data_IF_774850567247
#
_entry.id   IF_774850567247
#
_cell.length_a   1.000
_cell.length_b   1.000
_cell.length_c   1.000
_cell.angle_alpha   90.00
_cell.angle_beta   90.00
_cell.angle_gamma   90.00
#
_symmetry.space_group_name_H-M   'P 1'
#
loop_
_entity.id
_entity.type
_entity.pdbx_description
1 polymer ?
#
# COMPACT_ATOMS: atom_id res chain seq x y z
N UNK A 1 42.40 17.27 24.84
CA UNK A 1 41.91 17.64 23.66
C UNK A 1 40.32 16.27 23.49
N UNK A 2 39.10 16.41 24.00
CA UNK A 2 37.87 16.12 23.86
C UNK A 2 37.50 15.57 22.56
N UNK A 3 38.00 14.84 22.08
CA UNK A 3 37.57 14.18 20.62
C UNK A 3 35.91 13.75 20.73
N UNK A 4 34.78 14.84 20.25
CA UNK A 4 33.67 15.14 20.04
C UNK A 4 33.27 14.09 18.56
N UNK A 5 33.05 13.06 18.36
CA UNK A 5 32.84 12.47 17.00
C UNK A 5 31.26 12.65 17.36
N UNK A 6 30.56 13.62 16.47
CA UNK A 6 29.15 13.54 16.48
C UNK A 6 28.61 12.24 15.64
N UNK A 7 27.96 11.57 16.14
CA UNK A 7 27.02 10.61 15.39
C UNK A 7 26.76 10.93 14.35
N UNK A 8 27.09 10.39 13.04
CA UNK A 8 27.23 10.66 11.98
C UNK A 8 25.57 10.25 11.58
N UNK A 9 24.62 11.40 10.72
CA UNK A 9 23.81 11.37 10.09
C UNK A 9 23.10 9.84 9.39
N UNK A 10 22.01 9.24 10.12
CA UNK A 10 21.58 8.28 9.23
C UNK A 10 20.88 8.87 8.22
N UNK A 11 21.51 8.41 6.67
CA UNK A 11 20.80 8.92 5.48
C UNK A 11 19.84 8.29 5.50
N UNK A 12 18.47 9.17 5.19
CA UNK A 12 17.35 8.81 4.32
C UNK A 12 17.41 8.16 3.27
N UNK A 13 17.96 6.77 2.97
CA UNK A 13 18.01 6.29 1.91
C UNK A 13 16.34 6.74 1.11
N UNK A 14 16.17 7.32 0.52
CA UNK A 14 15.02 8.25 -0.26
C UNK A 14 13.82 7.09 -0.33
N UNK A 15 12.74 7.99 0.15
CA UNK A 15 11.31 6.58 0.01
C UNK A 15 11.06 6.19 -1.50
N UNK A 16 10.78 5.40 -1.82
CA UNK A 16 10.54 4.64 -3.09
C UNK A 16 9.72 4.30 -3.40
N UNK A 17 8.91 4.15 -3.70
CA UNK A 17 7.24 3.30 -3.98
C UNK A 17 8.19 1.90 -4.66
N UNK A 18 7.72 0.74 -4.38
CA UNK A 18 7.90 -0.34 -4.59
C UNK A 18 6.73 -1.01 -5.38
N UNK A 19 7.80 -1.77 -6.67
CA UNK A 19 6.22 -2.39 -7.10
C UNK A 19 6.64 -4.54 -6.42
N UNK A 20 5.48 -5.28 -6.37
CA UNK A 20 5.19 -6.31 -6.29
C UNK A 20 4.05 -7.53 -7.63
N UNK A 21 4.34 -8.05 -8.41
CA UNK A 21 3.98 -8.98 -8.72
C UNK A 21 2.81 -9.74 -7.99
N UNK A 22 1.19 -10.19 -7.73
CA UNK A 22 0.98 -10.53 -6.83
C UNK A 22 -0.01 -11.09 -8.04
N UNK A 23 -0.49 -12.85 -7.65
CA UNK A 23 -1.63 -13.43 -8.00
C UNK A 23 -1.07 -14.56 -9.30
N UNK A 24 -0.18 -15.45 -8.76
CA UNK A 24 -0.27 -16.66 -9.85
C UNK A 24 -1.06 -17.09 -10.55
N UNK A 25 -2.26 -17.42 -9.52
CA UNK A 25 -3.71 -17.88 -10.32
C UNK A 25 -4.77 -16.68 -10.15
N UNK A 26 -5.81 -16.48 -11.15
CA UNK A 26 -7.15 -15.64 -11.71
C UNK A 26 -7.13 -15.29 -10.13
N UNK A 27 -7.22 -13.81 -9.64
CA UNK A 27 -8.28 -13.08 -8.84
C UNK A 27 -9.33 -12.57 -9.57
N UNK A 28 -10.49 -13.40 -9.00
CA UNK A 28 -12.24 -13.37 -9.10
C UNK A 28 -12.68 -12.22 -8.75
N UNK A 29 -12.66 -11.10 -9.40
CA UNK A 29 -13.27 -10.45 -9.11
C UNK A 29 -15.16 -10.11 -9.14
N UNK A 30 -15.76 -9.51 -7.77
CA UNK A 30 -16.90 -8.96 -7.55
C UNK A 30 -17.43 -9.18 -8.98
N UNK A 31 -17.53 -8.67 -10.03
CA UNK A 31 -17.91 -8.93 -11.41
C UNK A 31 -17.97 -10.56 -11.93
N UNK A 32 -17.25 -11.29 -11.27
CA UNK A 32 -17.07 -12.44 -11.91
C UNK A 32 -15.71 -12.87 -13.02
N UNK A 33 -15.25 -11.29 -13.49
CA UNK A 33 -14.09 -11.25 -14.33
C UNK A 33 -12.98 -11.87 -13.68
N UNK A 34 -12.44 -12.51 -14.60
CA UNK A 34 -10.72 -12.79 -14.08
C UNK A 34 -9.60 -11.69 -14.00
N UNK A 35 -8.18 -11.37 -13.04
CA UNK A 35 -6.95 -10.99 -13.46
C UNK A 35 -6.50 -11.51 -12.93
N UNK A 36 -5.25 -11.53 -13.97
CA UNK A 36 -4.48 -12.35 -13.48
C UNK A 36 -2.65 -11.12 -13.22
N UNK A 37 -2.02 -11.69 -12.72
CA UNK A 37 -0.48 -11.23 -12.92
C UNK A 37 -0.76 -8.98 -12.25
N UNK A 38 -1.32 -9.03 -11.01
CA UNK A 38 -1.54 -8.05 -10.65
C UNK A 38 -0.05 -7.55 -10.08
N UNK A 39 0.04 -6.33 -10.61
CA UNK A 39 1.04 -5.44 -10.30
C UNK A 39 0.53 -4.65 -9.38
N UNK A 40 0.98 -4.22 -7.67
CA UNK A 40 0.79 -3.49 -6.49
C UNK A 40 1.73 -2.45 -6.39
N UNK A 41 1.62 -1.06 -6.69
CA UNK A 41 2.45 -0.32 -6.29
C UNK A 41 2.34 0.11 -4.75
N UNK A 42 3.28 -0.01 -4.01
CA UNK A 42 3.54 0.10 -2.45
C UNK A 42 4.10 1.30 -1.86
N UNK A 43 4.38 1.45 -0.27
CA UNK A 43 4.89 1.85 0.04
C UNK A 43 5.29 1.76 1.79
N UNK A 44 5.89 1.44 2.51
CA UNK A 44 6.52 1.11 3.95
C UNK A 44 6.95 1.85 4.54
N UNK A 45 7.07 2.70 6.31
CA UNK A 45 7.29 3.40 6.94
C UNK A 45 7.43 2.39 8.07
N UNK A 46 8.83 2.67 8.76
CA UNK A 46 9.09 2.00 10.16
C UNK A 46 9.67 0.89 9.74
N UNK A 47 9.82 -0.58 10.89
CA UNK A 47 10.30 -1.48 10.88
C UNK A 47 9.04 -2.69 11.31
N UNK A 48 8.78 -4.04 10.32
CA UNK A 48 7.96 -4.93 10.69
C UNK A 48 9.02 -5.69 12.03
N UNK A 49 7.64 -5.65 13.01
CA UNK A 49 8.21 -6.87 13.95
C UNK A 49 8.57 -8.29 13.56
N UNK A 50 9.29 -8.96 14.83
CA UNK A 50 9.95 -10.05 14.90
C UNK A 50 8.19 -11.43 14.77
N UNK A 51 7.75 -10.20 15.43
CA UNK A 51 5.45 -11.35 15.49
C UNK A 51 5.29 -10.62 14.23
N UNK A 52 5.55 -10.20 13.33
CA UNK A 52 4.50 -9.04 12.16
C UNK A 52 3.43 -8.84 12.73
N UNK A 53 3.00 -7.67 13.98
CA UNK A 53 1.69 -7.46 14.46
C UNK A 53 1.94 -6.47 14.75
N UNK A 54 2.67 -5.70 14.70
CA UNK A 54 2.89 -3.78 15.02
C UNK A 54 2.47 -2.77 13.13
N UNK A 55 1.64 -3.74 12.74
CA UNK A 55 1.09 -3.23 11.56
C UNK A 55 0.16 -1.79 11.32
N UNK A 56 -0.04 -1.14 10.37
CA UNK A 56 -0.66 0.25 10.49
C UNK A 56 -1.06 -0.49 8.39
N UNK A 57 -2.14 -0.57 8.11
CA UNK A 57 -2.43 -0.07 7.40
C UNK A 57 -3.17 0.97 6.77
N UNK A 58 -2.82 1.89 6.21
CA UNK A 58 -3.18 3.10 5.67
C UNK A 58 -3.99 2.78 3.94
N UNK A 59 -5.25 3.39 4.08
CA UNK A 59 -6.30 3.25 2.53
C UNK A 59 -6.11 4.62 2.26
N UNK A 60 -6.05 4.73 0.93
CA UNK A 60 -5.86 6.32 0.40
C UNK A 60 -7.24 6.81 -0.13
N UNK A 61 -7.50 7.93 -0.26
CA UNK A 61 -8.76 8.37 -1.17
C UNK A 61 -8.64 8.20 -2.31
N UNK A 62 -9.82 9.08 -2.78
CA UNK A 62 -10.16 8.29 -4.18
C UNK A 62 -8.81 8.88 -5.34
N UNK A 63 -8.53 10.22 -5.11
CA UNK A 63 -7.07 10.32 -5.86
C UNK A 63 -6.04 10.29 -5.72
N UNK A 64 -5.35 9.80 -4.19
CA UNK A 64 -3.69 9.62 -3.63
C UNK A 64 -3.57 8.49 -4.41
N UNK A 65 -2.08 7.81 -3.70
CA UNK A 65 -1.79 6.88 -4.30
C UNK A 65 -0.95 6.39 -3.04
N UNK A 66 0.18 5.33 -2.91
CA UNK A 66 1.22 4.79 -2.38
C UNK A 66 2.16 5.22 -1.49
N UNK A 67 2.02 6.93 -2.15
CA UNK A 67 3.23 8.34 -1.10
C UNK A 67 2.13 8.51 -0.40
N UNK A 68 2.31 7.86 1.05
CA UNK A 68 1.36 8.08 1.73
C UNK A 68 1.96 9.10 2.81
N UNK A 69 3.71 8.89 3.11
CA UNK A 69 4.50 10.12 3.82
C UNK A 69 5.51 10.02 3.46
N UNK A 70 6.70 11.02 3.79
CA UNK A 70 7.95 11.64 3.62
C UNK A 70 7.94 12.19 2.36
N UNK A 71 9.15 12.20 1.33
CA UNK A 71 9.16 13.27 0.24
C UNK A 71 10.21 12.09 -0.76
N UNK A 72 9.77 12.04 -2.05
CA UNK A 72 9.70 11.64 -3.23
C UNK A 72 11.28 11.86 -3.38
N UNK A 73 11.99 11.04 -4.57
CA UNK A 73 12.88 11.92 -5.70
C UNK A 73 12.68 12.80 -6.52
N UNK A 74 11.60 13.16 -6.25
CA UNK A 74 10.96 14.60 -7.38
C UNK A 74 10.67 15.99 -6.41
N UNK A 75 10.77 15.52 -4.92
CA UNK A 75 10.64 16.40 -3.36
C UNK A 75 9.02 16.33 -3.60
N UNK A 76 7.70 15.55 -3.85
CA UNK A 76 6.82 15.55 -3.44
C UNK A 76 6.49 14.95 -2.26
N UNK A 77 5.36 15.58 -1.64
CA UNK A 77 5.31 15.65 -0.30
C UNK A 77 4.29 14.33 0.04
N UNK A 78 4.06 13.26 0.53
CA UNK A 78 3.30 12.59 1.01
C UNK A 78 2.27 12.91 1.21
N UNK A 79 0.95 12.41 0.83
CA UNK A 79 -0.55 13.06 0.78
C UNK A 79 -1.25 13.04 2.87
N UNK A 80 -0.25 12.14 3.57
CA UNK A 80 -0.70 12.18 4.63
C UNK A 80 -0.01 12.38 5.79
N UNK A 81 1.57 13.03 5.46
CA UNK A 81 2.91 13.31 6.00
C UNK A 81 2.38 13.28 7.47
N UNK A 82 1.91 14.60 7.62
CA UNK A 82 1.46 15.52 8.81
C UNK A 82 1.07 14.36 10.14
N UNK A 83 0.84 12.78 9.89
CA UNK A 83 -0.01 11.79 10.37
C UNK A 83 1.06 11.07 10.43
N UNK A 84 1.97 10.34 9.55
CA UNK A 84 2.77 9.41 9.38
C UNK A 84 4.48 9.72 9.56
N UNK A 85 5.06 9.33 10.49
CA UNK A 85 6.24 9.17 10.77
C UNK A 85 7.10 8.95 12.37
N UNK A 86 7.77 9.70 12.40
CA UNK A 86 8.32 9.12 13.94
C UNK A 86 8.16 10.22 14.79
N UNK A 87 7.27 9.67 15.92
CA UNK A 87 6.36 10.20 17.14
C UNK A 87 5.57 10.97 16.64
N UNK A 88 4.72 10.70 15.68
CA UNK A 88 3.46 11.48 15.40
C UNK A 88 2.44 10.43 15.26
N UNK A 89 1.47 10.77 15.18
CA UNK A 89 -0.29 9.83 15.40
C UNK A 89 -0.15 8.52 14.89
N UNK A 90 0.36 8.34 13.21
CA UNK A 90 0.70 6.64 13.13
C UNK A 90 2.77 6.86 13.16
N UNK A 91 2.87 6.45 14.48
CA UNK A 91 4.29 6.39 15.22
C UNK A 91 5.24 5.29 14.35
N UNK A 92 6.08 5.57 13.22
CA UNK A 92 7.29 4.77 12.59
C UNK A 92 8.19 4.09 13.31
N UNK A 93 8.27 5.25 14.96
CA UNK A 93 9.32 4.37 16.03
C UNK A 93 8.86 2.75 16.04
N UNK A 94 7.56 2.91 16.11
CA UNK A 94 6.19 1.45 16.68
C UNK A 94 5.88 0.36 15.93
N UNK A 95 5.31 1.30 15.10
CA UNK A 95 4.53 0.49 13.62
C UNK A 95 5.29 0.59 12.38
N UNK A 96 5.07 -0.42 11.92
CA UNK A 96 5.04 -0.80 10.51
C UNK A 96 3.93 0.01 9.38
N UNK A 97 3.81 1.44 9.16
CA UNK A 97 2.79 1.61 8.08
C UNK A 97 3.16 1.03 6.86
N UNK A 98 2.20 0.72 6.19
CA UNK A 98 2.15 -0.03 4.44
C UNK A 98 1.23 1.53 4.69
N UNK A 99 0.92 1.61 3.26
CA UNK A 99 0.32 2.17 2.22
C UNK A 99 0.14 1.59 0.71
N UNK A 100 -1.02 0.96 0.09
CA UNK A 100 -0.43 0.43 -1.53
C UNK A 100 -1.49 1.06 -2.07
N UNK A 101 -1.19 1.75 -3.45
CA UNK A 101 -1.83 1.81 -4.48
C UNK A 101 -2.86 1.26 -4.92
N UNK A 102 -4.45 1.63 -4.98
CA UNK A 102 -5.40 0.70 -5.38
C UNK A 102 -5.50 0.03 -6.33
N UNK A 103 -6.08 -1.13 -6.67
CA UNK A 103 -6.39 -2.01 -7.92
C UNK A 103 -7.39 -0.82 -8.34
N UNK A 104 -7.10 -0.29 -10.11
CA UNK A 104 -7.65 0.27 -10.93
C UNK A 104 -6.70 1.66 -10.79
N UNK A 105 -6.01 2.29 -9.65
CA UNK A 105 -4.83 3.33 -10.22
C UNK A 105 -4.57 3.60 -11.01
N UNK A 106 -3.89 4.91 -11.28
CA UNK A 106 -2.57 4.85 -11.95
C UNK A 106 -1.38 5.35 -11.73
N UNK A 107 -1.11 5.55 -10.24
CA UNK A 107 0.28 5.46 -10.10
C UNK A 107 1.09 4.39 -9.25
N UNK A 108 1.25 3.10 -10.71
CA UNK A 108 1.85 2.02 -10.44
C UNK A 108 1.07 0.46 -9.92
N UNK A 109 0.01 0.63 -9.78
CA UNK A 109 -0.63 -0.54 -10.00
C UNK A 109 -1.31 -0.81 -10.51
N UNK A 110 -1.61 -2.00 -11.29
CA UNK A 110 -2.63 -2.71 -12.09
C UNK A 110 -3.52 -2.31 -12.40
N UNK A 111 -4.01 -1.17 -13.86
CA UNK A 111 -5.25 -0.20 -13.63
C UNK A 111 -5.42 -0.48 -15.04
N UNK A 112 -6.06 0.97 -15.98
CA UNK A 112 -6.63 0.60 -17.26
C UNK A 112 -5.14 1.13 -18.48
N UNK A 113 -4.21 1.49 -17.71
CA UNK A 113 -2.80 2.29 -18.60
C UNK A 113 -2.07 1.08 -18.09
N UNK A 114 -2.48 -0.31 -17.91
CA UNK A 114 -1.42 -1.29 -17.54
C UNK A 114 -1.83 -2.51 -18.84
N UNK A 115 -0.29 -2.85 -19.12
CA UNK A 115 -0.69 -3.86 -20.48
C UNK A 115 -1.27 -5.09 -20.32
N UNK A 116 -2.22 -5.52 -20.95
CA UNK A 116 -3.10 -6.66 -20.84
C UNK A 116 -2.36 -7.79 -21.60
N UNK A 117 -1.65 -8.70 -20.21
CA UNK A 117 -1.22 -9.89 -20.90
C UNK A 117 -1.52 -10.24 -22.17
N UNK A 118 -2.84 -10.82 -22.49
CA UNK A 118 -3.44 -11.72 -23.64
C UNK A 118 -3.28 -10.85 -24.87
N UNK A 119 -2.64 -9.33 -25.07
CA UNK A 119 -3.25 -8.25 -26.09
C UNK A 119 -2.51 -7.66 -26.13
N UNK A 120 -1.28 -7.92 -25.26
CA UNK A 120 0.41 -6.22 -25.73
C UNK A 120 -0.16 -5.43 -25.82
N UNK A 121 -1.63 -4.82 -25.33
CA UNK A 121 -1.82 -3.46 -24.99
C UNK A 121 -2.21 -2.86 -23.68
N UNK A 122 -2.60 -1.67 -23.86
CA UNK A 122 -3.35 -1.51 -22.37
C UNK A 122 -4.75 -1.14 -23.09
N UNK A 123 -5.10 -2.37 -20.98
CA UNK A 123 -6.36 -2.55 -21.23
C UNK A 123 -7.34 -1.33 -21.55
N UNK A 124 -7.28 0.06 -21.09
CA UNK A 124 -8.12 0.70 -21.71
C UNK A 124 -9.54 0.34 -21.20
N UNK A 125 -10.60 0.55 -21.85
CA UNK A 125 -12.02 0.58 -21.58
C UNK A 125 -12.64 -1.10 -21.72
N UNK A 126 -11.50 -2.04 -21.58
CA UNK A 126 -11.42 -3.49 -21.66
C UNK A 126 -11.35 -3.97 -20.20
N UNK A 127 -10.81 -2.84 -19.43
CA UNK A 127 -10.18 -3.36 -17.94
C UNK A 127 -11.77 -3.50 -17.35
N UNK A 128 -11.82 -4.69 -16.48
CA UNK A 128 -12.81 -4.64 -15.48
C UNK A 128 -13.36 -3.64 -14.68
N UNK A 129 -14.81 -3.57 -15.05
CA UNK A 129 -15.23 -2.97 -13.64
C UNK A 129 -14.62 -3.72 -11.95
N UNK A 130 -14.23 -3.13 -11.40
CA UNK A 130 -13.71 -3.30 -10.10
C UNK A 130 -14.53 -2.75 -8.91
N UNK A 131 -14.51 -3.17 -7.65
CA UNK A 131 -15.32 -2.60 -6.67
C UNK A 131 -14.12 -2.19 -5.43
N UNK A 132 -14.51 -1.95 -4.67
CA UNK A 132 -14.03 -1.60 -2.96
C UNK A 132 -13.38 -3.26 -2.32
N UNK A 133 -15.13 -4.54 -2.67
CA UNK A 133 -14.00 -5.41 -2.36
C UNK A 133 -12.99 -6.25 -2.89
N UNK A 134 -12.84 -5.54 -4.49
CA UNK A 134 -11.55 -6.22 -4.86
C UNK A 134 -10.51 -5.68 -4.98
N UNK A 135 -10.15 -4.08 -4.42
CA UNK A 135 -9.55 -3.54 -4.05
C UNK A 135 -8.68 -4.44 -2.57
N UNK A 136 -9.63 -4.43 -1.70
CA UNK A 136 -9.11 -5.14 0.06
C UNK A 136 -8.58 -6.49 -0.45
N UNK A 137 -9.24 -7.39 -1.82
CA UNK A 137 -8.60 -8.53 -1.62
C UNK A 137 -7.12 -8.39 -2.15
N UNK A 138 -6.58 -6.93 -3.11
CA UNK A 138 -5.45 -6.83 -3.41
C UNK A 138 -4.54 -6.79 -2.11
N UNK A 139 -4.97 -5.67 -1.30
CA UNK A 139 -4.22 -5.01 -0.37
C UNK A 139 -4.32 -6.39 0.61
N UNK A 140 -5.00 -7.33 0.98
CA UNK A 140 -4.84 -8.61 1.67
C UNK A 140 -3.51 -9.20 1.09
N UNK A 141 -3.91 -9.61 -0.04
CA UNK A 141 -2.76 -10.02 -0.82
C UNK A 141 -1.36 -9.70 -0.43
N UNK A 142 -1.15 -8.45 -0.67
CA UNK A 142 0.33 -8.18 -0.57
C UNK A 142 0.49 -7.77 0.83
N UNK A 143 -0.67 -8.00 2.01
CA UNK A 143 -0.20 -8.22 3.57
C UNK A 143 0.46 -9.94 3.81
N UNK A 144 0.07 -10.44 3.25
CA UNK A 144 0.66 -11.59 2.86
C UNK A 144 1.31 -12.03 2.57
N UNK A 145 2.23 -11.39 1.42
CA UNK A 145 3.01 -11.44 1.03
C UNK A 145 4.64 -10.61 1.14
N UNK A 146 4.10 -9.33 2.34
CA UNK A 146 5.06 -8.98 3.21
C UNK A 146 5.04 -9.55 4.72
N UNK A 147 4.80 -10.72 4.51
CA UNK A 147 4.65 -11.89 5.89
C UNK A 147 3.71 -11.10 7.23
N UNK A 148 2.36 -10.44 6.96
CA UNK A 148 2.17 -9.53 8.28
C UNK A 148 0.91 -10.78 8.20
N UNK A 149 1.27 -10.63 10.13
CA UNK A 149 0.15 -11.92 10.63
C UNK A 149 -0.88 -11.08 11.51
N UNK A 150 -0.70 -9.56 12.00
CA UNK A 150 -1.77 -8.86 12.41
C UNK A 150 -1.70 -7.46 12.21
N UNK A 151 -2.89 -7.06 12.02
CA UNK A 151 -3.11 -5.50 11.44
C UNK A 151 -3.55 -4.91 12.90
N UNK A 152 -2.86 -4.35 13.18
CA UNK A 152 -3.06 -3.50 14.27
C UNK A 152 -4.23 -2.46 14.37
N UNK A 153 -4.06 -1.45 13.06
CA UNK A 153 -5.05 -0.38 13.00
C UNK A 153 -5.13 -0.67 11.07
N UNK A 154 -6.55 -0.07 10.51
CA UNK A 154 -6.69 -0.41 9.03
C UNK A 154 -7.46 1.22 9.65
N UNK A 155 -6.66 2.40 8.69
CA UNK A 155 -7.06 3.73 9.07
C UNK A 155 -7.06 4.24 7.10
N UNK A 156 -8.22 5.41 6.77
CA UNK A 156 -8.44 5.95 5.86
C UNK A 156 -9.50 6.63 5.50
N UNK A 157 -9.95 7.94 5.12
CA UNK A 157 -10.83 8.55 4.57
C UNK A 157 -11.30 8.86 3.46
N UNK A 158 -12.83 8.87 3.25
CA UNK A 158 -13.64 9.31 2.02
C UNK A 158 -13.56 7.48 1.58
N UNK A 159 -13.03 7.38 0.20
CA UNK A 159 -12.36 6.40 -0.31
C UNK A 159 -11.70 5.08 0.55
N UNK A 160 -11.18 6.00 0.87
CA UNK A 160 -9.73 4.95 2.32
C UNK A 160 -10.88 4.45 3.51
N UNK A 161 -11.88 5.11 3.94
CA UNK A 161 -13.07 4.60 4.08
C UNK A 161 -13.67 3.51 3.99
N UNK A 162 -13.95 3.79 3.15
CA UNK A 162 -15.00 2.44 2.35
C UNK A 162 -13.75 0.97 2.37
N UNK A 163 -12.73 1.12 2.03
CA UNK A 163 -11.77 -0.03 2.47
C UNK A 163 -11.49 -0.18 3.71
N UNK A 164 -11.23 0.41 4.40
CA UNK A 164 -11.27 0.49 6.04
C UNK A 164 -12.68 -0.15 6.57
N UNK A 165 -13.91 -0.23 6.13
CA UNK A 165 -14.86 -1.15 6.33
C UNK A 165 -15.01 -1.93 6.06
N UNK A 166 -14.70 -2.41 4.48
CA UNK A 166 -15.00 -3.64 3.51
C UNK A 166 -13.36 -4.63 4.71
N UNK A 167 -12.68 -4.02 4.91
CA UNK A 167 -11.65 -4.58 5.60
C UNK A 167 -11.96 -5.46 6.87
N UNK A 168 -13.06 -4.91 7.47
CA UNK A 168 -13.40 -5.45 8.87
C UNK A 168 -14.05 -6.38 8.56
N UNK A 169 -15.04 -6.21 7.75
CA UNK A 169 -15.92 -7.38 7.26
C UNK A 169 -15.59 -8.38 6.60
N UNK A 170 -14.30 -8.31 5.83
CA UNK A 170 -13.85 -9.28 4.71
C UNK A 170 -12.76 -10.33 5.65
N UNK A 171 -12.01 -9.49 6.38
CA UNK A 171 -10.56 -10.41 7.03
C UNK A 171 -10.68 -9.90 8.26
N UNK A 172 -11.80 -10.33 9.51
CA UNK A 172 -11.69 -9.66 10.53
C UNK A 172 -10.91 -10.66 11.64
N UNK A 173 -9.98 -11.21 11.19
CA UNK A 173 -9.34 -12.30 12.02
C UNK A 173 -7.77 -11.87 11.58
N UNK A 174 -7.73 -10.64 10.86
CA UNK A 174 -6.42 -10.22 10.30
C UNK A 174 -6.83 -8.82 10.97
N UNK A 175 -7.29 -8.56 11.34
CA UNK A 175 -7.74 -7.16 11.97
C UNK A 175 -7.71 -6.88 13.16
#
# INVERSE_FOLDING_TARGET
>A
MVNNQAASPIQQQGLSTRQVALFNEPLVLESGRELTNITVAYETYGKLNDKANNVILVCHALTGDALAAGKDGNGTIGWWDDMIGPGKTFDTNIFFVVCANVLGGCQGTTGTASINPETNRPWGMSFPVITIKDMVKVQYKLMLQLGVKKIKIVAGGSMGGMQVLEWAVMYPELV
#
